data_IF_638554732483
#
_entry.id   IF_638554732483
#
_cell.length_a   1.000
_cell.length_b   1.000
_cell.length_c   1.000
_cell.angle_alpha   90.00
_cell.angle_beta   90.00
_cell.angle_gamma   90.00
#
_symmetry.space_group_name_H-M   'P 1'
#
loop_
_entity.id
_entity.type
_entity.pdbx_description
1 polymer ?
#
# COMPACT_ATOMS: atom_id res chain seq x y z
N UNK A 1 -38.96 -31.25 -70.50
CA UNK A 1 -39.66 -29.95 -70.55
C UNK A 1 -39.16 -28.78 -70.15
N UNK A 2 -38.08 -27.87 -70.97
CA UNK A 2 -38.38 -26.64 -71.58
C UNK A 2 -38.71 -25.93 -70.90
N UNK A 3 -38.18 -24.34 -71.41
CA UNK A 3 -37.09 -24.42 -71.93
C UNK A 3 -36.14 -23.13 -71.76
N UNK A 4 -35.22 -22.67 -72.48
CA UNK A 4 -34.12 -21.86 -72.47
C UNK A 4 -33.76 -20.59 -71.65
N UNK A 5 -32.58 -20.00 -71.84
CA UNK A 5 -31.27 -19.28 -73.23
C UNK A 5 -31.98 -18.48 -72.65
N UNK A 6 -31.08 -17.00 -72.73
CA UNK A 6 -29.41 -16.41 -73.02
C UNK A 6 -29.46 -15.42 -72.83
N UNK A 7 -27.90 -14.89 -72.45
CA UNK A 7 -27.50 -14.06 -73.09
C UNK A 7 -27.59 -12.53 -72.20
N UNK A 8 -26.55 -11.40 -72.21
CA UNK A 8 -25.04 -11.63 -72.26
C UNK A 8 -24.77 -9.90 -71.61
N UNK A 9 -23.18 -9.81 -71.09
CA UNK A 9 -22.13 -8.95 -70.91
C UNK A 9 -22.32 -7.70 -71.96
N UNK A 10 -21.77 -6.77 -71.09
CA UNK A 10 -21.30 -4.99 -71.27
C UNK A 10 -22.12 -4.30 -71.11
N UNK A 11 -22.06 -2.94 -70.29
CA UNK A 11 -21.19 -1.67 -70.41
C UNK A 11 -20.86 -0.83 -69.59
N UNK A 12 -19.83 -0.30 -69.39
CA UNK A 12 -19.12 0.74 -68.09
C UNK A 12 -20.11 2.09 -68.62
N UNK A 13 -20.39 2.96 -68.02
CA UNK A 13 -20.41 4.20 -68.09
C UNK A 13 -21.09 5.51 -67.14
N UNK A 14 -19.82 6.24 -66.54
CA UNK A 14 -20.28 7.23 -65.20
C UNK A 14 -20.93 8.74 -65.87
N UNK A 15 -22.36 9.03 -65.11
CA UNK A 15 -22.84 10.13 -65.05
C UNK A 15 -23.18 10.67 -63.63
N UNK A 16 -23.00 11.62 -63.50
CA UNK A 16 -23.28 12.54 -62.73
C UNK A 16 -25.34 12.88 -62.13
N UNK A 17 -24.91 12.69 -61.00
CA UNK A 17 -26.50 13.08 -60.50
C UNK A 17 -26.50 14.03 -59.41
N UNK A 18 -27.09 15.21 -59.46
CA UNK A 18 -26.93 16.13 -58.29
C UNK A 18 -27.83 16.13 -57.38
N UNK A 19 -27.16 16.85 -55.84
CA UNK A 19 -27.79 16.42 -54.74
C UNK A 19 -28.79 17.67 -54.38
N UNK A 20 -29.71 17.40 -54.45
CA UNK A 20 -30.98 17.48 -53.45
C UNK A 20 -30.98 17.89 -51.97
N UNK A 21 -30.82 18.90 -51.84
CA UNK A 21 -30.31 19.44 -50.39
C UNK A 21 -31.90 19.17 -49.51
N UNK A 22 -32.01 18.07 -48.79
CA UNK A 22 -33.06 17.85 -47.89
C UNK A 22 -32.13 18.84 -46.46
N UNK A 23 -32.69 20.03 -45.96
CA UNK A 23 -32.41 20.74 -44.86
C UNK A 23 -32.71 19.83 -43.23
N UNK A 24 -31.66 18.69 -42.86
CA UNK A 24 -32.11 18.32 -41.93
C UNK A 24 -31.32 19.55 -40.31
N UNK A 25 -31.84 19.97 -40.26
CA UNK A 25 -31.29 20.76 -39.11
C UNK A 25 -30.38 20.23 -37.75
N UNK A 26 -29.08 20.25 -38.11
CA UNK A 26 -28.39 19.37 -37.64
C UNK A 26 -28.03 20.55 -36.50
N UNK A 27 -29.21 20.14 -35.05
CA UNK A 27 -28.23 20.99 -33.84
C UNK A 27 -27.10 20.96 -33.87
N UNK A 28 -26.07 21.79 -33.93
CA UNK A 28 -25.15 22.19 -33.24
C UNK A 28 -24.83 21.84 -32.17
N UNK A 29 -24.65 20.83 -31.82
CA UNK A 29 -23.94 20.49 -30.28
C UNK A 29 -23.02 21.23 -30.62
N UNK A 30 -22.97 22.36 -29.54
CA UNK A 30 -21.54 23.24 -29.19
C UNK A 30 -20.74 22.74 -28.72
N UNK A 31 -19.63 22.41 -29.88
CA UNK A 31 -18.61 21.91 -29.61
C UNK A 31 -17.82 22.70 -28.61
N UNK A 32 -17.88 21.65 -27.35
CA UNK A 32 -16.55 22.33 -25.99
C UNK A 32 -15.45 22.20 -26.20
N UNK A 33 -14.42 23.37 -26.63
CA UNK A 33 -13.17 23.53 -26.78
C UNK A 33 -12.08 22.39 -25.17
N UNK A 34 -13.20 22.86 -24.29
CA UNK A 34 -12.51 22.36 -22.81
C UNK A 34 -12.73 20.72 -23.07
N UNK A 35 -13.95 19.99 -23.63
CA UNK A 35 -13.80 18.54 -23.48
C UNK A 35 -13.05 18.31 -24.09
N UNK A 36 -12.56 18.69 -25.72
CA UNK A 36 -11.87 18.20 -26.52
C UNK A 36 -10.37 17.91 -25.96
N UNK A 37 -9.82 19.30 -25.24
CA UNK A 37 -8.53 19.74 -24.58
C UNK A 37 -8.91 18.34 -23.31
N UNK A 38 -9.37 18.26 -22.76
CA UNK A 38 -9.84 17.21 -21.50
C UNK A 38 -9.74 15.76 -21.63
N UNK A 39 -9.81 15.52 -23.33
CA UNK A 39 -10.02 14.19 -23.47
C UNK A 39 -8.85 13.57 -24.53
N UNK A 40 -7.77 14.97 -24.92
CA UNK A 40 -6.73 14.58 -25.04
C UNK A 40 -5.59 14.93 -23.76
N UNK A 41 -5.83 15.18 -22.74
CA UNK A 41 -4.71 15.22 -21.60
C UNK A 41 -5.30 13.86 -21.01
N UNK A 42 -6.39 13.56 -21.19
CA UNK A 42 -6.96 12.04 -20.36
C UNK A 42 -6.22 10.29 -21.23
N UNK A 43 -5.68 10.64 -22.53
CA UNK A 43 -5.69 9.84 -24.12
C UNK A 43 -4.19 8.95 -23.11
N UNK A 44 -3.58 9.39 -22.45
CA UNK A 44 -1.83 8.73 -22.44
C UNK A 44 -2.15 8.01 -20.69
N UNK A 45 -3.13 8.54 -20.30
CA UNK A 45 -3.66 7.94 -18.53
C UNK A 45 -3.41 6.29 -18.60
N UNK A 46 -3.41 6.09 -17.40
CA UNK A 46 -3.65 4.01 -17.34
C UNK A 46 -5.13 3.75 -17.47
N UNK A 47 -5.90 4.76 -17.11
CA UNK A 47 -7.27 4.92 -17.36
C UNK A 47 -8.45 6.11 -17.64
N UNK A 48 -8.34 6.12 -19.08
CA UNK A 48 -8.38 7.27 -20.22
C UNK A 48 -10.08 7.47 -19.91
N UNK A 49 -10.86 6.54 -19.37
CA UNK A 49 -11.91 7.33 -19.44
C UNK A 49 -12.40 7.57 -17.93
N UNK A 50 -11.73 7.20 -17.30
CA UNK A 50 -12.11 7.06 -15.86
C UNK A 50 -11.45 8.66 -15.75
N UNK A 51 -10.53 9.04 -16.01
CA UNK A 51 -9.47 10.22 -15.78
C UNK A 51 -10.68 11.19 -16.47
N UNK A 52 -10.91 11.16 -18.12
CA UNK A 52 -12.42 11.87 -18.77
C UNK A 52 -13.69 12.63 -17.99
N UNK A 53 -14.00 10.86 -17.02
CA UNK A 53 -15.35 11.34 -16.29
C UNK A 53 -14.72 11.95 -15.11
N UNK A 54 -13.79 11.92 -14.51
CA UNK A 54 -13.26 13.05 -13.26
C UNK A 54 -13.56 14.18 -13.72
N UNK A 55 -12.70 14.37 -14.78
CA UNK A 55 -12.45 16.10 -14.91
C UNK A 55 -13.64 16.69 -15.97
N UNK A 56 -14.52 15.86 -16.81
CA UNK A 56 -15.63 16.21 -17.42
C UNK A 56 -16.52 17.32 -16.48
N UNK A 57 -16.18 17.46 -15.35
CA UNK A 57 -17.34 17.95 -14.40
C UNK A 57 -16.38 19.58 -13.77
N UNK A 58 -15.06 19.69 -14.27
CA UNK A 58 -14.39 21.03 -14.21
C UNK A 58 -14.67 22.13 -15.04
N UNK A 59 -15.39 21.45 -16.02
CA UNK A 59 -15.52 22.36 -17.37
C UNK A 59 -16.26 23.13 -16.67
N UNK A 60 -17.80 22.94 -15.83
CA UNK A 60 -18.56 24.39 -15.97
C UNK A 60 -18.18 25.48 -14.88
N UNK A 61 -16.56 25.09 -14.35
CA UNK A 61 -16.20 26.16 -13.39
C UNK A 61 -14.87 27.11 -13.96
N UNK A 62 -14.97 26.79 -15.32
CA UNK A 62 -14.15 27.93 -16.22
C UNK A 62 -12.98 27.86 -15.67
N UNK A 63 -11.91 26.77 -14.85
CA UNK A 63 -10.71 26.79 -14.13
C UNK A 63 -9.48 27.08 -15.58
N UNK A 64 -8.86 27.45 -15.01
CA UNK A 64 -7.20 27.45 -16.20
C UNK A 64 -6.53 25.98 -16.45
N UNK A 65 -6.67 25.54 -17.78
CA UNK A 65 -6.24 24.12 -17.43
C UNK A 65 -4.88 23.97 -17.05
N UNK A 66 -4.84 23.26 -16.18
CA UNK A 66 -3.32 23.17 -15.37
C UNK A 66 -2.73 21.88 -15.08
N UNK A 67 -2.13 21.31 -15.03
CA UNK A 67 -1.97 19.35 -14.62
C UNK A 67 -1.99 19.32 -13.31
N UNK A 68 -1.93 20.51 -12.34
CA UNK A 68 -1.93 20.63 -10.84
C UNK A 68 -3.68 20.50 -10.67
N UNK A 69 -4.63 21.45 -11.57
CA UNK A 69 -5.54 21.06 -11.02
C UNK A 69 -6.69 19.96 -12.02
N UNK A 70 -5.95 19.14 -13.11
CA UNK A 70 -6.39 18.08 -13.37
C UNK A 70 -6.20 16.61 -12.48
N UNK A 71 -5.14 17.31 -11.20
CA UNK A 71 -4.18 16.21 -10.64
C UNK A 71 -5.34 16.51 -8.98
N UNK A 72 -5.01 17.21 -8.87
CA UNK A 72 -6.55 17.95 -7.58
C UNK A 72 -7.69 17.27 -7.72
N UNK A 73 -8.67 17.59 -8.94
CA UNK A 73 -9.52 16.77 -9.30
C UNK A 73 -9.92 15.87 -9.43
N UNK A 74 -9.08 15.03 -9.45
CA UNK A 74 -8.82 13.42 -9.92
C UNK A 74 -9.06 13.32 -8.84
N UNK A 75 -7.98 13.33 -7.72
CA UNK A 75 -7.63 12.98 -6.05
C UNK A 75 -9.33 13.67 -5.29
N UNK A 76 -9.43 14.50 -5.61
CA UNK A 76 -11.06 14.62 -4.81
C UNK A 76 -11.99 13.99 -5.27
N UNK A 77 -12.32 13.33 -6.73
CA UNK A 77 -12.73 12.37 -7.08
C UNK A 77 -12.47 10.83 -6.54
N UNK A 78 -11.25 10.64 -6.05
CA UNK A 78 -10.81 9.26 -5.49
C UNK A 78 -11.24 8.97 -3.87
N UNK A 79 -11.60 10.33 -3.38
CA UNK A 79 -11.62 10.94 -1.84
C UNK A 79 -13.09 10.62 -1.79
N UNK A 80 -14.04 11.50 -2.99
CA UNK A 80 -15.19 11.02 -2.40
C UNK A 80 -15.50 9.52 -2.72
N UNK A 81 -15.46 8.08 -3.75
CA UNK A 81 -15.47 7.17 -3.82
C UNK A 81 -14.93 6.27 -2.90
N UNK A 82 -13.62 6.75 -2.17
CA UNK A 82 -13.38 6.11 -0.97
C UNK A 82 -13.98 6.36 0.47
N UNK A 83 -14.75 7.63 0.41
CA UNK A 83 -16.01 8.43 1.56
C UNK A 83 -17.24 6.99 1.02
N UNK A 84 -17.47 7.36 -0.52
CA UNK A 84 -18.83 6.22 -0.35
C UNK A 84 -18.56 4.74 -0.01
N UNK A 85 -17.27 4.35 -0.02
CA UNK A 85 -16.85 2.78 0.18
C UNK A 85 -16.86 2.69 1.96
N UNK A 86 -16.29 3.86 2.60
CA UNK A 86 -16.60 3.79 4.15
C UNK A 86 -17.75 3.91 4.35
N UNK A 87 -18.80 4.59 3.85
CA UNK A 87 -20.58 4.58 4.17
C UNK A 87 -20.42 3.10 4.41
N UNK A 88 -20.47 2.31 3.01
CA UNK A 88 -20.75 0.91 3.36
C UNK A 88 -19.82 -0.24 3.92
N UNK A 89 -18.54 0.25 4.46
CA UNK A 89 -18.05 -1.03 5.58
C UNK A 89 -18.91 -0.21 6.79
N UNK A 90 -18.86 0.47 6.80
CA UNK A 90 -18.87 1.02 8.10
C UNK A 90 -20.62 1.43 8.66
N UNK A 91 -20.97 2.06 7.69
CA UNK A 91 -22.92 2.51 7.80
C UNK A 91 -23.88 1.56 7.43
N UNK A 92 -23.66 0.89 6.24
CA UNK A 92 -24.60 -0.38 6.00
C UNK A 92 -24.55 -1.60 5.90
N UNK A 93 -24.18 -2.26 7.32
CA UNK A 93 -24.19 -3.57 7.64
C UNK A 93 -23.79 -4.41 6.54
N UNK A 94 -22.76 -3.96 5.51
CA UNK A 94 -22.70 -4.73 4.62
C UNK A 94 -21.11 -5.68 4.41
N UNK A 95 -20.70 -5.21 5.47
CA UNK A 95 -19.59 -6.65 5.84
C UNK A 95 -19.89 -7.93 6.46
N UNK A 96 -21.19 -7.82 6.75
CA UNK A 96 -22.05 -8.64 7.59
C UNK A 96 -22.79 -9.91 5.73
N UNK A 97 -22.31 -9.05 5.10
CA UNK A 97 -23.07 -10.47 3.53
C UNK A 97 -21.83 -10.34 2.79
N UNK A 98 -20.42 -10.48 3.48
CA UNK A 98 -19.64 -10.84 2.31
C UNK A 98 -19.36 -12.52 3.19
N UNK A 99 -19.20 -13.75 2.61
CA UNK A 99 -18.71 -14.49 3.47
C UNK A 99 -17.04 -14.31 3.06
N UNK A 100 -16.41 -14.41 3.87
CA UNK A 100 -15.16 -14.74 3.91
C UNK A 100 -14.57 -16.28 4.06
N UNK A 101 -13.50 -16.31 2.41
CA UNK A 101 -12.91 -17.81 2.97
C UNK A 101 -11.69 -17.84 4.02
N UNK A 102 -11.39 -16.95 4.21
CA UNK A 102 -9.96 -16.33 4.87
C UNK A 102 -10.53 -15.66 6.05
N UNK A 103 -10.16 -16.16 7.61
CA UNK A 103 -10.33 -15.21 8.54
C UNK A 103 -9.79 -13.96 8.43
N UNK A 104 -10.64 -12.67 8.43
CA UNK A 104 -10.47 -11.67 8.51
C UNK A 104 -9.91 -10.90 7.07
N UNK A 105 -10.55 -11.38 6.00
CA UNK A 105 -10.51 -10.63 5.05
C UNK A 105 -10.96 -9.55 4.67
N UNK A 106 -12.12 -9.30 5.36
CA UNK A 106 -13.03 -7.69 5.73
C UNK A 106 -12.25 -7.13 6.61
N UNK A 107 -11.59 -7.56 7.42
CA UNK A 107 -10.48 -6.81 8.18
C UNK A 107 -9.88 -5.84 7.85
N UNK A 108 -9.08 -7.02 6.91
CA UNK A 108 -7.75 -6.20 5.78
C UNK A 108 -8.44 -5.04 4.97
N UNK A 109 -9.42 -5.53 4.06
CA UNK A 109 -9.87 -4.48 3.79
C UNK A 109 -10.26 -3.07 4.32
N UNK A 110 -10.98 -3.11 5.66
CA UNK A 110 -11.23 -2.17 6.50
C UNK A 110 -9.45 -1.25 7.15
N UNK A 111 -8.71 -1.71 7.32
CA UNK A 111 -7.68 -1.27 8.11
C UNK A 111 -7.07 -0.66 6.35
N UNK A 112 -6.90 -0.94 5.55
CA UNK A 112 -5.96 -0.58 4.28
C UNK A 112 -6.89 0.51 3.34
N UNK A 113 -8.13 0.39 3.70
CA UNK A 113 -9.44 1.31 3.13
C UNK A 113 -9.01 2.57 4.12
N UNK A 114 -8.56 2.36 5.70
CA UNK A 114 -8.67 3.44 6.73
C UNK A 114 -7.14 4.26 6.01
N UNK A 115 -6.01 3.12 6.16
CA UNK A 115 -4.79 3.79 5.08
C UNK A 115 -4.92 4.79 3.68
N UNK A 116 -5.78 3.70 2.70
CA UNK A 116 -5.62 4.73 1.70
C UNK A 116 -6.48 5.95 1.80
N UNK A 117 -7.49 6.33 2.70
CA UNK A 117 -8.20 7.50 2.67
C UNK A 117 -6.85 8.96 3.23
N UNK A 118 -6.48 7.78 4.53
CA UNK A 118 -5.05 9.25 4.96
C UNK A 118 -4.36 9.42 3.78
N UNK A 119 -3.57 8.22 3.25
CA UNK A 119 -3.12 8.72 2.27
C UNK A 119 -3.41 9.33 0.90
N UNK A 120 -4.90 9.66 0.62
CA UNK A 120 -5.62 10.77 -0.50
C UNK A 120 -5.00 11.99 0.29
N UNK A 121 -5.74 12.11 1.30
CA UNK A 121 -5.55 13.48 2.11
C UNK A 121 -4.14 13.73 2.47
N UNK A 122 -3.39 13.13 2.83
CA UNK A 122 -1.74 13.67 2.73
C UNK A 122 -1.11 13.80 1.31
N UNK A 123 -1.54 13.22 0.47
CA UNK A 123 -1.38 13.53 -1.10
C UNK A 123 -1.83 14.52 -1.75
N UNK A 124 -3.26 15.24 -1.22
CA UNK A 124 -4.15 16.64 -1.66
C UNK A 124 -3.40 17.64 -0.89
N UNK A 125 -2.89 17.82 0.28
CA UNK A 125 -2.08 18.29 1.25
C UNK A 125 -0.63 18.97 0.60
N UNK A 126 0.17 17.68 -0.10
CA UNK A 126 1.15 17.66 -0.39
C UNK A 126 1.43 18.54 -1.65
N UNK A 127 0.45 17.96 -2.77
CA UNK A 127 0.13 18.54 -3.95
C UNK A 127 0.23 19.92 -4.16
N UNK A 128 -1.17 20.49 -3.14
CA UNK A 128 -1.05 21.84 -2.92
C UNK A 128 0.01 22.83 -2.25
N UNK A 129 0.94 22.17 -1.46
CA UNK A 129 2.24 22.63 -1.19
C UNK A 129 3.46 23.38 -2.14
N UNK A 130 2.96 22.49 -3.83
CA UNK A 130 3.85 22.54 -4.64
C UNK A 130 5.49 22.78 -4.64
N UNK A 131 5.69 22.27 -3.03
CA UNK A 131 7.34 22.26 -3.05
C UNK A 131 7.67 20.10 -3.76
N UNK A 132 8.71 20.41 -4.29
CA UNK A 132 9.07 19.22 -5.08
C UNK A 132 9.33 18.24 -4.17
N UNK A 133 10.13 18.30 -3.06
CA UNK A 133 10.06 17.46 -1.84
C UNK A 133 9.04 16.88 -1.25
N UNK A 134 7.75 17.61 -1.53
CA UNK A 134 6.54 17.32 -1.38
C UNK A 134 5.67 16.59 -2.35
N UNK A 135 6.14 16.93 -3.83
CA UNK A 135 5.40 15.72 -4.36
C UNK A 135 6.23 14.41 -4.53
N UNK A 136 7.26 14.43 -4.34
CA UNK A 136 8.09 12.47 -4.04
C UNK A 136 7.20 12.35 -2.57
N UNK A 137 7.10 13.24 -1.54
CA UNK A 137 5.81 12.33 -0.72
C UNK A 137 4.43 11.54 -1.37
N UNK A 138 3.88 13.01 -1.69
CA UNK A 138 2.60 12.45 -2.63
C UNK A 138 2.74 11.30 -3.63
N UNK A 139 3.75 11.34 -4.25
CA UNK A 139 4.52 9.98 -4.91
C UNK A 139 3.99 8.83 -4.24
N UNK A 140 4.81 8.76 -3.26
CA UNK A 140 5.14 7.64 -2.27
C UNK A 140 3.43 7.08 -1.79
N UNK A 141 2.64 8.00 -1.44
CA UNK A 141 1.22 7.67 -0.99
C UNK A 141 0.25 7.08 -1.59
N UNK A 142 0.33 7.90 -2.86
CA UNK A 142 -0.66 7.46 -4.16
C UNK A 142 0.27 5.90 -4.39
N UNK A 143 1.69 5.38 -4.29
CA UNK A 143 1.75 4.47 -4.24
C UNK A 143 1.58 2.93 -3.43
N UNK A 144 1.54 3.61 -2.34
CA UNK A 144 1.06 3.04 -1.37
C UNK A 144 -0.76 2.52 -1.03
N UNK A 145 -1.69 3.85 -1.79
CA UNK A 145 -2.62 3.82 -1.99
C UNK A 145 -3.49 2.30 -2.94
N UNK A 146 -2.52 2.57 -4.26
CA UNK A 146 -2.80 1.42 -5.16
C UNK A 146 -2.45 0.22 -4.56
N UNK A 147 -1.38 -0.08 -4.15
CA UNK A 147 -0.88 -1.56 -3.23
C UNK A 147 -1.84 -1.59 -1.60
N UNK A 148 -2.40 -0.68 -1.55
CA UNK A 148 -3.30 -1.22 -0.24
C UNK A 148 -5.14 -1.35 -0.73
N UNK A 149 -5.19 -1.01 -1.89
CA UNK A 149 -6.66 -1.17 -2.48
C UNK A 149 -6.41 -2.33 -3.53
N UNK A 150 -5.11 -2.81 -4.26
CA UNK A 150 -4.58 -4.06 -4.69
C UNK A 150 -4.84 -5.47 -3.50
N UNK A 151 -4.23 -4.91 -2.62
CA UNK A 151 -4.38 -6.16 -1.19
C UNK A 151 -5.52 -6.21 -0.99
N UNK A 152 -6.37 -5.44 -0.79
CA UNK A 152 -8.46 -5.60 -0.38
C UNK A 152 -8.57 -6.57 -1.45
N UNK A 153 -8.55 -5.93 -2.72
CA UNK A 153 -9.05 -6.69 -3.78
C UNK A 153 -8.57 -8.34 -4.09
N UNK A 154 -7.64 -8.45 -4.06
CA UNK A 154 -7.05 -9.79 -3.91
C UNK A 154 -7.58 -10.50 -2.99
N UNK A 155 -7.78 -9.96 -1.65
CA UNK A 155 -8.85 -10.70 -0.53
C UNK A 155 -9.61 -11.13 -0.52
N UNK A 156 -10.62 -9.88 -1.71
CA UNK A 156 -12.01 -10.25 -2.15
C UNK A 156 -11.88 -11.70 -3.04
N UNK A 157 -11.13 -12.09 -3.99
CA UNK A 157 -11.47 -13.06 -4.91
C UNK A 157 -11.31 -14.07 -4.50
N UNK A 158 -11.17 -14.67 -3.20
CA UNK A 158 -11.68 -15.89 -2.74
C UNK A 158 -13.02 -15.96 -2.41
N UNK A 159 -13.46 -14.52 -1.38
CA UNK A 159 -14.35 -14.21 -1.08
C UNK A 159 -15.60 -14.34 -1.80
N UNK A 160 -17.03 -14.57 -1.14
CA UNK A 160 -18.58 -14.33 -2.04
C UNK A 160 -19.62 -13.65 -1.24
N UNK A 161 -20.51 -13.62 -1.79
CA UNK A 161 -22.04 -13.11 -1.37
C UNK A 161 -22.09 -11.87 -1.74
N UNK A 162 -23.53 -11.60 -1.62
CA UNK A 162 -24.02 -10.10 -2.57
C UNK A 162 -23.28 -8.61 -2.54
N UNK A 163 -22.88 -8.77 -1.47
CA UNK A 163 -21.96 -7.43 -1.07
C UNK A 163 -20.38 -7.32 -1.69
N UNK A 164 -20.10 -8.33 -2.58
CA UNK A 164 -19.12 -8.59 -3.15
C UNK A 164 -18.23 -7.39 -4.14
N UNK A 165 -19.38 -7.65 -5.03
CA UNK A 165 -19.71 -6.73 -6.38
C UNK A 165 -19.72 -5.00 -6.10
N UNK A 166 -19.82 -4.58 -5.08
CA UNK A 166 -20.24 -3.53 -4.74
C UNK A 166 -18.41 -3.14 -4.05
N UNK A 167 -18.19 -3.74 -3.37
CA UNK A 167 -17.05 -3.44 -3.00
C UNK A 167 -15.99 -3.56 -3.84
N UNK A 168 -15.89 -4.53 -4.45
CA UNK A 168 -14.91 -5.14 -6.05
C UNK A 168 -15.13 -3.80 -6.86
N UNK A 169 -16.04 -3.00 -7.42
CA UNK A 169 -16.80 -1.70 -7.74
C UNK A 169 -15.78 -0.20 -7.41
N UNK A 170 -16.14 -0.11 -6.47
CA UNK A 170 -15.91 0.81 -5.71
C UNK A 170 -14.45 1.22 -5.33
N UNK A 171 -13.85 -0.34 -5.32
CA UNK A 171 -12.38 -0.14 -4.84
C UNK A 171 -11.28 -0.14 -6.19
N UNK A 172 -12.42 -0.69 -6.95
CA UNK A 172 -12.02 -0.63 -9.07
C UNK A 172 -11.58 0.56 -9.22
N UNK A 173 -13.21 1.24 -8.78
CA UNK A 173 -12.74 3.17 -8.83
C UNK A 173 -11.80 3.67 -8.20
N UNK A 174 -11.66 3.36 -7.28
CA UNK A 174 -10.58 4.38 -6.37
C UNK A 174 -9.10 3.93 -6.96
N UNK A 175 -8.86 2.95 -7.47
CA UNK A 175 -7.50 2.12 -7.70
C UNK A 175 -7.57 2.76 -9.25
N UNK A 176 -8.25 3.11 -10.28
CA UNK A 176 -8.61 3.56 -11.73
C UNK A 176 -8.15 5.16 -11.26
N UNK A 177 -8.80 6.35 -10.50
CA UNK A 177 -8.37 7.28 -9.83
C UNK A 177 -7.29 7.49 -9.74
N UNK A 178 -6.69 6.99 -8.33
CA UNK A 178 -5.19 7.14 -7.88
C UNK A 178 -4.11 6.86 -9.06
N UNK A 179 -4.83 5.43 -10.07
CA UNK A 179 -3.22 5.43 -11.01
C UNK A 179 -3.18 6.51 -11.92
N UNK A 180 -4.31 7.16 -12.21
CA UNK A 180 -4.43 8.07 -12.85
C UNK A 180 -3.90 9.86 -12.20
N UNK A 181 -3.97 9.59 -10.93
CA UNK A 181 -3.46 10.70 -10.00
C UNK A 181 -1.71 10.22 -10.44
N UNK A 182 -1.41 9.34 -9.73
CA UNK A 182 -0.07 8.92 -9.55
C UNK A 182 1.02 9.16 -11.03
N UNK A 183 0.44 8.78 -12.61
CA UNK A 183 0.57 9.51 -13.51
C UNK A 183 0.97 10.78 -13.96
N UNK A 184 0.39 11.98 -13.34
CA UNK A 184 0.27 13.07 -13.37
C UNK A 184 1.36 13.65 -12.33
N UNK A 185 1.35 12.94 -11.14
CA UNK A 185 2.67 13.72 -10.41
C UNK A 185 3.92 13.35 -10.65
N UNK A 186 4.63 14.83 -10.85
CA UNK A 186 6.19 15.05 -11.65
C UNK A 186 6.76 13.83 -10.80
N UNK A 187 7.73 12.90 -11.97
CA UNK A 187 8.95 11.79 -11.22
C UNK A 187 9.52 12.95 -10.53
N UNK A 188 10.32 12.94 -9.29
CA UNK A 188 11.63 14.10 -8.18
C UNK A 188 12.35 12.70 -8.57
N UNK A 189 13.26 13.14 -9.02
CA UNK A 189 14.61 12.84 -9.38
C UNK A 189 15.90 13.43 -9.65
N UNK A 190 16.53 14.45 -9.15
CA UNK A 190 18.24 14.95 -9.09
C UNK A 190 18.71 13.79 -9.92
N UNK A 191 19.64 13.89 -10.66
CA UNK A 191 20.90 12.91 -10.98
C UNK A 191 21.97 13.90 -10.66
N UNK A 192 22.00 13.68 -8.98
CA UNK A 192 23.06 14.23 -8.75
C UNK A 192 23.87 13.27 -7.86
N UNK A 193 25.50 13.19 -8.95
CA UNK A 193 26.19 12.34 -7.96
C UNK A 193 27.19 12.96 -6.53
N UNK A 194 26.32 12.81 -5.27
CA UNK A 194 26.95 12.82 -4.51
C UNK A 194 27.86 11.96 -3.97
N UNK A 195 29.08 11.48 -3.69
CA UNK A 195 29.37 10.65 -3.21
C UNK A 195 28.66 10.07 -2.36
N UNK A 196 27.47 9.22 -2.04
CA UNK A 196 26.91 8.70 -0.85
C UNK A 196 28.10 7.70 -0.43
N UNK A 197 28.39 7.84 1.08
CA UNK A 197 28.67 6.94 1.89
C UNK A 197 27.92 5.93 2.06
N UNK A 198 28.24 4.82 1.66
CA UNK A 198 27.51 3.45 1.42
C UNK A 198 27.18 3.02 2.43
N UNK A 199 27.35 3.32 3.81
CA UNK A 199 27.03 3.07 4.98
C UNK A 199 26.11 4.20 5.86
N UNK A 200 25.54 5.29 5.13
CA UNK A 200 24.71 6.09 5.54
C UNK A 200 23.39 6.05 5.67
N UNK A 201 22.54 6.16 6.69
CA UNK A 201 21.30 6.44 7.16
C UNK A 201 20.40 7.63 6.28
N UNK A 202 19.30 6.95 5.76
CA UNK A 202 17.93 7.57 5.12
C UNK A 202 18.09 9.13 5.53
N UNK A 203 18.05 10.04 4.33
CA UNK A 203 17.83 11.37 4.66
C UNK A 203 16.69 12.27 5.56
N UNK A 204 15.78 11.48 5.34
CA UNK A 204 14.34 11.26 6.16
C UNK A 204 14.19 10.94 7.87
N UNK A 205 15.39 10.05 8.32
CA UNK A 205 15.75 10.01 9.51
C UNK A 205 16.43 11.06 10.52
N UNK A 206 15.72 11.26 10.98
CA UNK A 206 16.38 12.59 12.36
C UNK A 206 17.22 12.31 12.97
N UNK A 207 17.88 12.77 13.71
CA UNK A 207 19.36 12.32 14.25
C UNK A 207 19.00 12.12 16.06
N UNK A 208 17.53 12.13 16.63
CA UNK A 208 17.05 11.74 17.36
C UNK A 208 17.24 9.86 17.25
N UNK A 209 15.78 9.70 16.10
CA UNK A 209 16.13 8.72 15.80
C UNK A 209 17.37 7.62 15.27
N UNK A 210 18.48 8.06 14.64
CA UNK A 210 19.75 7.83 14.41
C UNK A 210 20.55 7.55 15.30
N UNK A 211 20.35 7.94 16.24
CA UNK A 211 20.88 7.38 18.14
C UNK A 211 20.17 6.72 18.82
N UNK A 212 19.01 6.89 18.60
CA UNK A 212 18.01 5.60 19.43
C UNK A 212 18.83 4.03 18.49
N UNK A 213 18.62 4.17 17.32
CA UNK A 213 19.14 2.91 16.14
C UNK A 213 20.55 2.65 16.83
N UNK A 214 21.48 3.70 16.73
CA UNK A 214 23.37 3.18 16.88
C UNK A 214 23.20 2.93 18.67
N UNK A 215 22.58 3.19 19.47
CA UNK A 215 22.98 3.31 20.91
C UNK A 215 23.95 3.72 21.63
N UNK A 216 24.06 4.74 21.63
CA UNK A 216 25.13 6.07 22.52
C UNK A 216 24.72 6.27 23.81
N UNK A 217 25.55 6.07 25.02
CA UNK A 217 25.17 6.56 26.10
C UNK A 217 24.30 7.55 26.50
N UNK A 218 23.44 8.45 26.11
CA UNK A 218 22.70 9.28 25.94
C UNK A 218 21.28 8.95 25.06
N UNK A 219 20.90 7.35 24.68
CA UNK A 219 20.09 6.87 24.22
C UNK A 219 18.66 7.34 24.67
N UNK A 220 18.61 7.72 25.54
CA UNK A 220 16.85 7.96 25.85
C UNK A 220 17.05 8.46 27.22
N UNK A 221 16.16 9.37 28.14
CA UNK A 221 15.65 9.35 29.49
C UNK A 221 14.92 7.91 29.78
N UNK A 222 15.57 7.26 30.46
CA UNK A 222 14.59 5.98 31.44
C UNK A 222 13.37 6.10 32.48
N UNK A 223 13.36 7.35 32.36
CA UNK A 223 11.79 7.44 32.90
C UNK A 223 11.18 7.57 32.36
N UNK A 224 11.20 8.15 30.75
CA UNK A 224 10.64 8.36 29.61
C UNK A 224 9.91 7.04 29.02
N UNK A 225 10.63 5.51 29.70
CA UNK A 225 10.62 4.33 28.92
C UNK A 225 9.31 3.26 29.24
N UNK A 226 8.16 3.38 28.57
CA UNK A 226 7.64 2.09 28.70
C UNK A 226 8.10 0.91 28.76
N UNK A 227 8.50 0.04 30.26
CA UNK A 227 9.29 -1.13 30.12
C UNK A 227 8.08 -2.08 30.01
N UNK A 228 8.24 -3.54 28.70
CA UNK A 228 7.67 -4.92 28.84
C UNK A 228 8.66 -5.63 29.71
N UNK A 229 7.97 -6.39 30.48
CA UNK A 229 8.68 -7.87 30.92
C UNK A 229 7.99 -9.05 30.79
N UNK A 230 8.11 -10.02 30.63
CA UNK A 230 7.40 -11.44 30.72
C UNK A 230 7.23 -11.97 32.37
N UNK A 231 8.22 -11.98 32.97
CA UNK A 231 8.37 -12.40 34.70
C UNK A 231 7.66 -11.13 35.37
N UNK A 232 6.74 -10.14 34.94
CA UNK A 232 6.27 -9.01 35.71
C UNK A 232 7.08 -7.87 36.10
N UNK A 233 8.29 -7.63 36.08
CA UNK A 233 9.08 -6.65 36.97
C UNK A 233 8.88 -5.15 36.01
N UNK A 234 8.45 -5.25 34.64
CA UNK A 234 8.41 -4.44 33.75
C UNK A 234 6.97 -3.26 34.32
N UNK A 235 6.75 -2.41 33.52
CA UNK A 235 5.48 -1.82 33.37
C UNK A 235 4.07 -2.15 32.94
N UNK A 236 4.62 -3.20 32.16
CA UNK A 236 3.54 -4.19 31.39
C UNK A 236 4.10 -6.08 30.72
N UNK A 237 3.42 -6.64 30.67
CA UNK A 237 3.53 -7.72 30.61
C UNK A 237 3.70 -8.30 29.66
N UNK A 238 3.25 -7.84 28.60
CA UNK A 238 2.41 -7.79 27.07
C UNK A 238 3.16 -6.79 26.38
N UNK A 239 3.60 -7.19 25.18
CA UNK A 239 3.90 -5.55 24.18
C UNK A 239 2.30 -5.18 23.90
N UNK A 240 1.44 -5.63 23.55
CA UNK A 240 0.06 -5.24 23.19
C UNK A 240 -0.09 -4.79 23.83
N UNK A 241 -0.30 -4.79 25.10
CA UNK A 241 -0.85 -3.86 26.60
C UNK A 241 0.22 -2.42 26.47
N UNK A 242 1.46 -2.37 25.91
CA UNK A 242 2.40 -1.42 25.88
C UNK A 242 1.62 -0.71 24.88
N UNK A 243 1.83 -1.39 23.79
CA UNK A 243 1.41 -0.48 22.53
C UNK A 243 0.10 0.55 22.82
N UNK A 244 -1.14 -0.44 23.64
CA UNK A 244 -2.36 0.06 23.63
C UNK A 244 -2.44 1.48 24.73
N UNK A 245 -1.45 1.21 25.40
CA UNK A 245 -1.30 2.45 26.47
C UNK A 245 -0.71 3.79 25.54
N UNK A 246 -0.03 3.29 24.90
CA UNK A 246 1.21 4.62 24.02
C UNK A 246 -0.08 5.57 23.46
N UNK A 247 0.09 6.94 23.84
CA UNK A 247 -0.53 8.06 23.26
C UNK A 247 -0.66 7.37 21.21
N UNK A 248 -1.59 8.21 21.22
CA UNK A 248 -2.40 7.85 19.92
C UNK A 248 -1.58 9.32 19.20
N UNK A 249 -1.66 9.26 17.78
CA UNK A 249 -1.01 10.21 16.88
C UNK A 249 0.16 10.87 17.60
N UNK A 250 0.95 10.25 18.31
CA UNK A 250 2.09 11.15 18.72
C UNK A 250 2.92 11.82 17.82
N UNK A 251 2.96 13.14 18.32
CA UNK A 251 5.02 13.74 17.32
C UNK A 251 5.89 12.92 17.86
N UNK A 252 5.87 13.15 19.25
CA UNK A 252 7.13 12.51 19.80
C UNK A 252 7.15 11.07 19.62
N UNK A 253 8.86 10.22 19.87
CA UNK A 253 8.95 9.07 20.43
C UNK A 253 8.44 8.39 21.32
N UNK A 254 7.81 7.40 21.18
CA UNK A 254 7.24 6.44 22.22
C UNK A 254 8.31 5.47 22.41
N UNK A 255 9.03 5.15 23.48
CA UNK A 255 10.03 3.75 23.49
C UNK A 255 9.21 3.17 24.48
N UNK A 256 9.04 1.89 24.37
CA UNK A 256 8.71 0.49 24.60
C UNK A 256 10.01 -0.64 24.42
N UNK A 257 10.57 -0.55 25.68
CA UNK A 257 12.04 -1.44 26.32
C UNK A 257 11.22 -2.69 26.32
N UNK A 258 11.30 -4.07 25.40
CA UNK A 258 11.14 -5.06 25.50
C UNK A 258 11.70 -6.13 26.51
N UNK A 259 12.03 -6.56 27.43
CA UNK A 259 13.17 -7.04 28.06
C UNK A 259 13.01 -8.69 27.47
N UNK A 260 14.44 -9.46 27.71
CA UNK A 260 14.72 -10.27 27.49
C UNK A 260 13.49 -11.76 28.06
N UNK A 261 13.27 -12.66 26.82
CA UNK A 261 12.21 -13.74 27.01
C UNK A 261 11.72 -13.66 25.97
N UNK A 262 10.56 -14.87 25.58
CA UNK A 262 9.83 -15.07 24.31
C UNK A 262 8.22 -14.83 24.69
N UNK A 263 7.89 -14.01 23.90
CA UNK A 263 6.62 -13.39 23.55
C UNK A 263 5.80 -13.81 22.96
N UNK A 264 4.76 -14.65 23.19
CA UNK A 264 3.87 -15.43 22.74
C UNK A 264 2.98 -14.77 21.80
N UNK A 265 3.02 -13.54 21.55
CA UNK A 265 2.02 -12.73 20.94
C UNK A 265 1.92 -12.13 19.12
N UNK A 266 0.56 -12.06 18.80
CA UNK A 266 0.51 -11.44 17.47
C UNK A 266 0.43 -9.71 17.67
N UNK A 267 1.70 -9.01 17.87
CA UNK A 267 1.48 -7.86 18.14
C UNK A 267 0.74 -6.81 16.90
N UNK A 268 0.04 -5.68 17.40
CA UNK A 268 -0.46 -5.01 16.01
C UNK A 268 0.11 -3.19 15.99
N UNK A 269 0.31 -2.56 15.85
CA UNK A 269 0.91 -1.55 15.40
C UNK A 269 0.03 -0.54 14.78
N UNK A 270 -1.54 -0.12 14.96
CA UNK A 270 -2.12 0.28 14.14
C UNK A 270 -1.72 2.00 13.88
N UNK A 271 -2.29 2.04 12.96
CA UNK A 271 -2.01 3.28 12.14
C UNK A 271 -2.35 4.51 13.01
N UNK A 272 -2.80 4.72 14.06
CA UNK A 272 -2.67 5.81 14.86
C UNK A 272 -1.99 5.56 16.09
N UNK A 273 -0.98 4.93 15.76
CA UNK A 273 0.24 4.52 17.15
C UNK A 273 1.15 4.73 16.23
N UNK A 274 1.61 6.11 16.42
CA UNK A 274 2.82 7.10 15.41
C UNK A 274 3.75 6.63 16.10
N UNK A 275 5.05 6.77 15.66
CA UNK A 275 6.44 7.20 16.25
C UNK A 275 6.79 5.68 17.27
N UNK A 276 6.18 4.85 17.53
CA UNK A 276 6.42 3.81 18.48
C UNK A 276 8.09 3.46 18.06
N UNK A 277 8.60 3.17 19.21
CA UNK A 277 10.36 2.47 18.86
C UNK A 277 9.68 1.50 20.03
N UNK A 278 10.56 0.14 19.42
CA UNK A 278 10.45 -1.45 19.85
C UNK A 278 12.33 -1.57 20.21
N UNK A 279 12.48 -1.74 21.60
CA UNK A 279 14.11 -1.75 21.95
C UNK A 279 14.14 -2.93 22.86
N UNK A 280 14.91 -3.78 22.12
CA UNK A 280 15.05 -5.03 22.91
C UNK A 280 16.38 -5.33 23.66
N UNK A 281 16.59 -6.61 24.57
CA UNK A 281 17.61 -6.43 25.39
C UNK A 281 18.82 -7.40 24.42
N UNK A 282 17.98 -7.39 23.49
CA UNK A 282 19.37 -8.58 22.12
C UNK A 282 18.14 -10.02 20.85
N UNK A 283 18.92 -9.54 19.79
CA UNK A 283 18.17 -10.06 19.08
C UNK A 283 18.37 -12.00 19.11
N UNK A 284 19.55 -11.80 20.19
CA UNK A 284 19.38 -13.05 20.63
C UNK A 284 18.59 -13.61 22.21
N UNK A 285 18.21 -12.34 22.64
CA UNK A 285 17.42 -12.52 23.93
C UNK A 285 15.90 -12.06 24.14
N UNK A 286 15.15 -11.54 23.07
CA UNK A 286 13.92 -10.99 23.07
C UNK A 286 13.43 -11.45 21.69
N UNK A 287 12.62 -11.92 21.72
CA UNK A 287 11.51 -12.63 20.99
C UNK A 287 10.07 -12.36 20.93
N UNK A 288 9.94 -11.90 19.72
CA UNK A 288 8.23 -11.90 19.20
C UNK A 288 7.91 -13.51 18.46
N UNK A 289 7.29 -13.89 19.04
CA UNK A 289 6.62 -15.37 18.23
C UNK A 289 5.13 -15.30 18.03
N UNK A 290 5.01 -15.94 16.72
CA UNK A 290 3.06 -16.50 16.45
C UNK A 290 3.79 -17.35 15.25
N UNK A 291 1.77 -17.83 15.25
CA UNK A 291 1.97 -19.52 14.26
C UNK A 291 1.04 -19.07 13.50
N UNK A 292 0.50 -17.80 13.60
CA UNK A 292 -1.04 -17.96 12.37
C UNK A 292 -0.50 -18.09 10.91
N UNK A 293 -1.24 -18.78 9.91
CA UNK A 293 -0.95 -19.31 8.53
C UNK A 293 -2.07 -19.62 7.19
N UNK A 294 -1.65 -19.29 6.49
CA UNK A 294 -2.79 -19.62 5.38
C UNK A 294 -3.42 -20.87 5.11
N UNK A 295 -2.93 -22.21 5.99
CA UNK A 295 -3.34 -23.39 5.95
C UNK A 295 -4.02 -23.42 7.22
N UNK A 296 -3.80 -22.14 8.43
CA UNK A 296 -4.99 -22.39 9.45
C UNK A 296 -6.01 -21.54 9.29
N UNK A 297 -6.15 -20.89 7.62
CA UNK A 297 -7.31 -20.51 7.35
C UNK A 297 -7.23 -18.66 8.00
N UNK A 298 -6.16 -17.90 8.12
CA UNK A 298 -5.71 -16.57 8.05
C UNK A 298 -5.69 -16.07 6.87
N UNK A 299 -5.64 -14.60 6.36
CA UNK A 299 -5.09 -14.05 5.01
C UNK A 299 -3.70 -14.50 5.50
N UNK A 300 -2.60 -14.06 4.28
CA UNK A 300 -1.73 -13.56 4.23
C UNK A 300 -1.37 -12.43 5.15
N UNK A 301 -1.71 -11.37 4.77
CA UNK A 301 -1.94 -10.11 5.67
C UNK A 301 -2.22 -10.21 7.12
N UNK A 302 -3.02 -11.01 7.55
CA UNK A 302 -3.29 -10.94 9.21
C UNK A 302 -2.35 -12.40 9.49
N UNK A 303 -1.77 -13.04 8.92
CA UNK A 303 -0.72 -14.38 9.64
C UNK A 303 -0.06 -13.43 10.13
N UNK A 304 0.72 -12.59 9.86
CA UNK A 304 1.63 -11.38 10.76
C UNK A 304 1.94 -11.81 12.11
N UNK A 305 3.45 -11.85 12.43
CA UNK A 305 3.76 -12.26 14.21
C UNK A 305 3.46 -10.57 14.47
N UNK A 306 4.11 -9.61 13.81
CA UNK A 306 4.17 -8.51 14.01
C UNK A 306 3.69 -7.75 12.88
N UNK A 307 2.49 -6.60 13.32
CA UNK A 307 2.35 -6.01 12.05
C UNK A 307 1.88 -4.40 12.49
N UNK A 308 2.82 -3.69 11.94
CA UNK A 308 3.68 -2.70 11.30
C UNK A 308 2.49 -1.47 10.65
N UNK A 309 1.57 -0.97 11.14
CA UNK A 309 0.79 0.36 10.42
C UNK A 309 0.86 1.14 10.69
N UNK A 310 1.39 1.95 11.87
CA UNK A 310 2.01 2.57 12.46
C UNK A 310 2.86 4.03 11.49
N UNK A 311 2.78 4.66 11.52
CA UNK A 311 4.06 5.59 10.53
C UNK A 311 5.07 5.71 11.61
N UNK A 312 6.40 6.02 10.98
CA UNK A 312 8.10 6.07 12.14
C UNK A 312 8.55 5.04 12.68
N UNK A 313 7.50 3.73 12.72
CA UNK A 313 7.70 2.36 13.21
C UNK A 313 9.38 2.47 13.50
N UNK A 314 10.10 2.33 14.36
CA UNK A 314 11.35 1.68 14.80
C UNK A 314 11.49 0.43 15.76
N UNK A 315 12.61 -0.33 15.11
CA UNK A 315 12.80 -1.50 15.95
C UNK A 315 14.28 -1.95 16.22
N UNK A 316 14.52 -2.34 16.83
CA UNK A 316 16.32 -2.88 17.24
C UNK A 316 16.59 -4.05 18.03
N UNK A 317 17.53 -4.81 17.97
CA UNK A 317 17.71 -5.57 18.84
C UNK A 317 16.88 -6.49 19.14
N UNK A 318 15.80 -7.03 18.49
CA UNK A 318 14.56 -8.42 18.45
C UNK A 318 14.77 -9.00 17.88
N UNK A 319 14.18 -10.54 17.95
CA UNK A 319 13.59 -11.35 16.73
C UNK A 319 12.24 -11.58 16.80
N UNK A 320 11.83 -11.48 15.54
CA UNK A 320 10.52 -11.57 15.03
C UNK A 320 10.35 -13.40 14.40
N UNK A 321 9.42 -13.84 14.77
CA UNK A 321 9.29 -15.29 14.16
C UNK A 321 7.82 -15.62 13.81
N UNK A 322 7.86 -16.10 12.73
CA UNK A 322 6.36 -17.15 12.52
C UNK A 322 7.05 -18.62 12.45
N UNK A 323 6.47 -19.10 13.86
CA UNK A 323 6.97 -20.70 13.54
C UNK A 323 5.89 -21.74 12.95
N UNK A 324 4.91 -21.55 12.35
CA UNK A 324 4.45 -22.13 11.84
C UNK A 324 4.62 -22.95 10.96
N UNK A 325 5.63 -23.08 10.38
CA UNK A 325 6.61 -23.98 9.45
C UNK A 325 6.30 -23.97 8.24
N UNK A 326 7.28 -24.61 6.73
CA UNK A 326 7.07 -24.67 5.67
C UNK A 326 5.71 -25.18 5.24
N UNK A 327 4.87 -26.43 6.10
CA UNK A 327 4.15 -26.86 5.43
C UNK A 327 2.49 -26.56 5.66
N UNK A 328 2.83 -25.09 6.21
CA UNK A 328 1.90 -24.35 6.80
C UNK A 328 1.44 -23.13 6.10
N UNK A 329 2.15 -23.08 4.35
CA UNK A 329 2.64 -22.37 3.48
C UNK A 329 2.60 -20.59 4.18
N UNK A 330 2.01 -19.68 3.29
CA UNK A 330 2.00 -18.58 3.75
C UNK A 330 2.10 -17.92 5.38
N UNK A 331 2.90 -17.48 5.98
CA UNK A 331 2.96 -17.01 7.48
C UNK A 331 3.80 -16.46 7.70
N UNK A 332 3.42 -14.89 7.53
CA UNK A 332 4.22 -13.84 7.49
C UNK A 332 4.86 -13.58 8.89
N UNK A 333 6.04 -13.17 9.08
CA UNK A 333 6.75 -12.63 10.75
C UNK A 333 6.46 -10.99 11.09
N UNK A 334 6.55 -10.66 10.23
CA UNK A 334 6.93 -9.16 9.76
C UNK A 334 5.95 -8.61 8.66
N UNK A 335 5.55 -8.14 9.10
CA UNK A 335 4.40 -6.79 7.73
C UNK A 335 4.47 -5.77 8.20
N UNK A 336 4.92 -5.32 7.39
CA UNK A 336 5.42 -3.32 7.10
C UNK A 336 4.59 -2.62 6.24
N UNK A 337 3.06 -1.64 6.31
CA UNK A 337 2.37 -1.23 5.98
C UNK A 337 2.22 0.43 6.55
N UNK A 338 3.62 0.99 6.53
CA UNK A 338 3.69 2.27 7.36
C UNK A 338 4.88 2.83 6.89
N UNK A 339 5.00 4.44 6.24
CA UNK A 339 6.09 4.89 6.05
C UNK A 339 7.21 5.20 6.88
N UNK A 340 8.03 5.49 6.31
CA UNK A 340 9.63 5.95 7.33
C UNK A 340 9.64 5.24 8.34
N UNK A 341 9.98 4.04 8.38
CA UNK A 341 9.91 2.56 9.05
C UNK A 341 11.51 2.15 9.04
N UNK A 342 12.28 2.30 10.15
CA UNK A 342 13.44 1.06 9.93
C UNK A 342 13.78 0.62 11.07
N UNK A 343 14.35 -0.68 10.92
CA UNK A 343 14.78 -1.82 12.12
C UNK A 343 16.74 -2.00 11.96
N UNK A 344 16.83 -2.15 12.68
CA UNK A 344 18.16 -2.05 12.96
C UNK A 344 19.07 -3.44 13.88
N UNK A 345 19.95 -4.39 13.60
CA UNK A 345 20.05 -5.61 14.81
C UNK A 345 18.69 -6.38 14.68
N UNK A 346 17.91 -6.54 14.33
CA UNK A 346 16.81 -6.94 14.09
C UNK A 346 17.09 -8.49 13.27
N UNK A 347 16.49 -9.69 13.48
CA UNK A 347 16.06 -11.02 12.79
C UNK A 347 15.10 -11.17 12.77
N UNK A 348 14.32 -11.57 11.31
CA UNK A 348 12.93 -11.63 11.40
C UNK A 348 13.22 -12.92 10.35
N UNK A 349 12.08 -14.07 10.90
CA UNK A 349 12.42 -15.67 11.14
C UNK A 349 10.92 -16.10 10.65
N UNK A 350 10.90 -16.48 9.76
CA UNK A 350 10.05 -17.61 8.93
C UNK A 350 10.09 -18.69 8.19
N UNK A 351 9.52 -18.98 6.89
CA UNK A 351 9.82 -20.55 5.72
C UNK A 351 8.47 -19.03 4.91
N UNK A 352 7.71 -19.55 4.49
CA UNK A 352 7.55 -18.81 2.85
C UNK A 352 6.09 -17.47 3.60
N UNK A 353 6.58 -16.59 2.62
CA UNK A 353 6.21 -15.00 3.49
C UNK A 353 6.75 -14.72 4.50
N UNK A 354 8.32 -14.72 4.80
CA UNK A 354 8.12 -14.28 6.33
C UNK A 354 8.46 -12.67 6.43
N UNK A 355 8.83 -11.98 5.31
CA UNK A 355 9.15 -10.67 5.47
C UNK A 355 7.93 -9.77 4.76
N UNK A 356 7.35 -9.46 5.04
CA UNK A 356 6.14 -8.44 4.29
C UNK A 356 6.23 -7.33 4.02
N UNK A 357 7.34 -6.82 3.10
CA UNK A 357 7.62 -5.19 2.97
C UNK A 357 6.29 -4.49 1.99
N UNK A 358 5.31 -4.52 2.78
CA UNK A 358 3.69 -4.21 1.84
C UNK A 358 4.14 -3.09 1.26
N UNK A 359 3.70 -1.73 1.71
CA UNK A 359 4.18 -0.36 1.33
C UNK A 359 4.46 0.26 1.91
N UNK A 360 4.94 1.67 1.13
CA UNK A 360 5.93 3.16 1.41
C UNK A 360 7.11 3.05 1.78
N UNK A 361 7.99 3.43 2.19
CA UNK A 361 9.16 3.85 2.95
C UNK A 361 10.16 3.05 3.72
N UNK A 362 10.64 1.94 3.76
CA UNK A 362 11.35 1.31 4.81
C UNK A 362 12.60 1.00 4.54
N UNK A 363 13.49 0.86 6.07
CA UNK A 363 14.80 0.48 5.78
C UNK A 363 15.36 -0.08 6.82
N UNK A 364 16.17 -1.57 6.42
CA UNK A 364 16.43 -2.44 7.50
C UNK A 364 18.32 -2.54 6.97
N UNK A 365 18.83 -2.37 8.59
CA UNK A 365 20.53 -2.32 8.49
C UNK A 365 20.37 -3.08 9.54
N UNK A 366 21.49 -4.18 9.20
CA UNK A 366 22.12 -5.31 10.05
C UNK A 366 21.40 -5.99 10.36
N UNK A 367 20.02 -6.13 9.77
CA UNK A 367 19.52 -7.28 10.23
C UNK A 367 19.84 -8.80 9.16
N UNK A 368 18.98 -9.62 9.92
CA UNK A 368 18.96 -11.31 9.74
C UNK A 368 17.67 -11.90 9.33
N UNK A 369 17.45 -11.96 7.93
CA UNK A 369 15.98 -12.54 7.40
C UNK A 369 16.44 -13.57 6.91
N UNK A 370 15.50 -14.63 7.31
CA UNK A 370 15.50 -16.15 6.80
C UNK A 370 14.38 -16.79 6.13
N UNK A 371 14.36 -17.44 5.29
CA UNK A 371 13.00 -17.66 5.08
C UNK A 371 13.24 -18.88 3.62
N UNK A 372 12.45 -19.28 2.82
CA UNK A 372 12.31 -20.65 1.96
C UNK A 372 11.51 -19.44 0.61
N UNK A 373 10.36 -19.30 0.26
CA UNK A 373 9.74 -18.52 -0.69
C UNK A 373 9.23 -17.90 -0.41
N UNK A 374 9.04 -17.25 -1.20
CA UNK A 374 9.06 -15.32 -1.50
C UNK A 374 8.95 -14.76 -0.45
N UNK A 375 10.26 -15.42 0.51
CA UNK A 375 10.41 -14.35 1.94
C UNK A 375 10.31 -13.08 2.11
N UNK A 376 10.50 -12.29 0.94
CA UNK A 376 11.15 -10.71 0.73
C UNK A 376 9.95 -10.76 -0.13
N UNK A 377 8.50 -10.14 0.18
CA UNK A 377 7.97 -9.63 -0.69
C UNK A 377 6.87 -8.29 -0.37
N UNK A 378 6.17 -7.92 -1.20
CA UNK A 378 5.48 -6.55 -1.30
C UNK A 378 5.88 -5.46 -2.49
N UNK A 379 5.65 -4.53 -2.25
CA UNK A 379 5.45 -3.39 -3.18
C UNK A 379 6.21 -1.87 -2.17
N UNK A 380 6.64 -2.08 -1.59
CA UNK A 380 7.42 -0.90 -0.84
C UNK A 380 8.41 -0.45 -1.46
N UNK A 381 9.02 0.47 -1.16
CA UNK A 381 9.83 0.97 -1.72
C UNK A 381 11.52 1.13 -0.64
N UNK A 382 11.98 -0.39 -0.42
CA UNK A 382 12.89 -0.62 0.58
C UNK A 382 14.18 -1.05 0.62
N UNK A 383 15.28 -0.38 1.16
CA UNK A 383 16.51 -1.15 1.11
C UNK A 383 16.78 -1.45 2.30
N UNK A 384 17.77 -2.58 1.90
CA UNK A 384 18.30 -3.55 2.77
C UNK A 384 19.86 -3.18 2.52
N UNK A 385 20.43 -3.36 4.17
CA UNK A 385 22.00 -2.25 3.98
C UNK A 385 22.32 -3.77 5.28
N UNK A 386 23.66 -4.13 4.48
CA UNK A 386 24.43 -4.70 5.39
C UNK A 386 23.86 -6.20 6.16
N UNK A 387 22.62 -6.29 5.47
CA UNK A 387 21.68 -7.30 6.47
C UNK A 387 22.35 -8.75 5.56
N UNK A 388 21.73 -9.76 6.99
CA UNK A 388 22.14 -10.98 5.94
C UNK A 388 20.64 -11.74 5.55
N UNK A 389 21.03 -11.91 4.20
CA UNK A 389 19.82 -12.60 3.49
C UNK A 389 19.88 -14.44 3.65
N UNK A 390 18.55 -14.85 4.39
CA UNK A 390 19.50 -16.42 4.47
C UNK A 390 18.63 -17.30 4.47
N UNK A 391 18.57 -17.62 3.11
CA UNK A 391 17.81 -18.77 2.69
C UNK A 391 18.17 -20.35 3.54
N UNK A 392 16.83 -20.55 3.62
CA UNK A 392 16.73 -22.20 4.59
C UNK A 392 16.25 -23.34 3.86
N UNK A 393 15.99 -24.67 4.07
CA UNK A 393 16.46 -25.53 3.15
C UNK A 393 14.58 -25.51 2.95
N UNK A 394 14.13 -25.64 1.79
CA UNK A 394 12.57 -25.69 2.06
C UNK A 394 12.17 -27.41 1.64
N UNK A 395 10.93 -27.58 1.70
CA UNK A 395 10.32 -28.62 1.62
C UNK A 395 10.93 -29.61 0.15
N UNK A 396 10.62 -31.07 0.07
CA UNK A 396 11.38 -31.72 -1.34
C UNK A 396 10.10 -31.19 -1.95
N UNK A 397 10.95 -31.29 -3.42
CA UNK A 397 10.47 -30.62 -4.54
C UNK A 397 9.87 -28.54 -4.90
N UNK A 398 10.04 -28.33 -3.81
CA UNK A 398 10.34 -26.97 -3.56
C UNK A 398 11.61 -26.12 -3.64
N UNK A 399 11.55 -25.01 -4.34
CA UNK A 399 12.78 -24.40 -4.52
C UNK A 399 12.71 -23.05 -3.56
N UNK A 400 14.08 -22.28 -3.33
CA UNK A 400 13.73 -21.17 -2.31
C UNK A 400 13.41 -19.54 -3.39
N UNK A 401 12.68 -19.29 -3.18
CA UNK A 401 12.77 -17.33 -3.87
C UNK A 401 13.17 -16.64 -2.95
N UNK A 402 13.86 -15.56 -2.85
CA UNK A 402 14.22 -14.34 -2.16
C UNK A 402 13.21 -13.24 -1.87
N UNK A 403 13.24 -13.23 -3.08
CA UNK A 403 12.52 -11.91 -3.38
C UNK A 403 10.80 -11.86 -4.66
N UNK A 404 9.84 -11.75 -3.97
CA UNK A 404 8.57 -11.79 -5.01
C UNK A 404 8.03 -9.73 -5.10
N UNK A 405 8.46 -9.14 -5.80
CA UNK A 405 7.92 -7.80 -6.16
C UNK A 405 6.38 -7.35 -7.39
#
# INVERSE_FOLDING_TARGET
MASTITKALITLCFTFFFSSTLSVNSSSTSFNPNLSSIRNFCRSKPYPDACFDSLKLSVSINISPSIFNYLLQTLDTALSEAGKLTNHLFNGGGASNVIEKQKGTMQDCNELHGITVSSLKKSVSRIKSGDSKQLADARSYLSATLTNTNTCLQGLDSASGSFKPVLVNSLGNIYKQVSNSLSMVPKTGKKGHKNRLLLGFPSWMKQKGRRILQGGDDEYDPSEVITVAADGTGNFSTINDAINFAPNNSYDRVIIYVREGVYEENVEIPSHKTNIVLLGDGNNATFITGNRSVVDGWTTFRSATVAVSGDGFLARDITIENSAGPAKHQAVALRVNADLVALYKCSINGYQDTLYAHSFRQFYRECDISGTIDYIFGNAAVIFQACNIISRMPMPGQFTVITAQ
#
